data_IF_840689249070
#
_entry.id   IF_840689249070
#
_cell.length_a   1.000
_cell.length_b   1.000
_cell.length_c   1.000
_cell.angle_alpha   90.00
_cell.angle_beta   90.00
_cell.angle_gamma   90.00
#
_symmetry.space_group_name_H-M   'P 1'
#
loop_
_entity.id
_entity.type
_entity.pdbx_description
1 polymer ?
#
# COMPACT_ATOMS: atom_id res chain seq x y z
N UNK A 1 -4.09 36.95 -6.97
CA UNK A 1 -4.99 35.93 -7.29
C UNK A 1 -5.43 36.23 -5.34
N UNK A 2 -6.30 36.94 -5.37
CA UNK A 2 -6.97 37.51 -4.11
C UNK A 2 -7.45 36.10 -3.43
N UNK A 3 -6.47 36.15 -1.94
CA UNK A 3 -6.75 34.99 -0.73
C UNK A 3 -8.38 34.42 -0.58
N UNK A 4 -9.48 33.94 -1.42
CA UNK A 4 -10.90 33.44 -0.80
C UNK A 4 -10.45 32.66 0.74
N UNK A 5 -10.56 33.46 1.96
CA UNK A 5 -10.01 32.89 3.47
C UNK A 5 -10.99 31.31 3.33
N UNK A 6 -10.37 30.92 4.68
CA UNK A 6 -10.98 29.45 4.98
C UNK A 6 -11.94 30.09 6.50
N UNK A 7 -13.07 30.23 5.45
CA UNK A 7 -13.64 30.68 6.70
C UNK A 7 -14.23 30.11 7.92
N UNK A 8 -14.88 28.52 7.45
CA UNK A 8 -14.30 27.75 8.41
C UNK A 8 -13.60 27.15 9.36
N UNK A 9 -12.87 26.86 8.73
CA UNK A 9 -11.53 26.74 9.34
C UNK A 9 -10.73 27.96 10.22
N UNK A 10 -11.22 29.00 9.80
CA UNK A 10 -11.17 30.27 10.92
C UNK A 10 -11.77 30.25 11.79
N UNK A 11 -12.98 30.12 11.81
CA UNK A 11 -14.25 30.10 12.51
C UNK A 11 -13.82 29.14 13.45
N UNK A 12 -13.75 27.90 13.13
CA UNK A 12 -12.75 26.75 14.01
C UNK A 12 -12.12 27.16 15.15
N UNK A 13 -11.00 27.67 14.43
CA UNK A 13 -9.45 28.03 14.67
C UNK A 13 -10.16 29.22 16.47
N UNK A 14 -11.03 30.04 15.94
CA UNK A 14 -11.44 31.20 16.52
C UNK A 14 -11.94 30.66 17.96
N UNK A 15 -13.03 29.47 17.68
CA UNK A 15 -13.59 29.03 18.84
C UNK A 15 -12.61 28.20 19.85
N UNK A 16 -11.72 27.24 19.14
CA UNK A 16 -10.31 26.82 20.17
C UNK A 16 -9.63 28.05 20.66
N UNK A 17 -9.26 28.75 20.22
CA UNK A 17 -8.45 29.94 20.63
C UNK A 17 -8.88 30.48 21.96
N UNK A 18 -10.60 30.70 21.89
CA UNK A 18 -11.51 31.86 22.45
C UNK A 18 -11.53 31.01 23.94
N UNK A 19 -11.35 29.44 23.83
CA UNK A 19 -11.67 28.31 24.89
C UNK A 19 -9.96 28.82 25.83
N UNK A 20 -8.95 28.31 25.01
CA UNK A 20 -7.42 28.30 24.96
C UNK A 20 -7.00 29.43 25.82
N UNK A 21 -7.80 30.66 26.03
CA UNK A 21 -7.27 31.34 26.47
C UNK A 21 -7.73 31.75 28.21
N UNK A 22 -8.17 30.80 28.77
CA UNK A 22 -8.44 30.11 30.05
C UNK A 22 -7.15 29.24 30.31
N UNK A 23 -6.54 28.57 29.09
CA UNK A 23 -5.18 27.86 29.85
C UNK A 23 -3.79 27.97 29.18
N UNK A 24 -2.63 29.12 29.82
CA UNK A 24 -1.78 29.40 29.25
C UNK A 24 -1.04 28.75 28.82
N UNK A 25 -0.55 27.81 29.92
CA UNK A 25 0.04 26.65 29.43
C UNK A 25 -0.44 25.72 28.15
N UNK A 26 -1.41 26.34 27.20
CA UNK A 26 -1.33 25.58 26.12
C UNK A 26 -0.98 26.59 24.87
N UNK A 27 -0.99 28.04 25.23
CA UNK A 27 -0.74 28.53 24.43
C UNK A 27 0.57 28.67 23.32
N UNK A 28 1.95 28.10 23.73
CA UNK A 28 2.79 27.73 22.92
C UNK A 28 2.31 27.02 21.50
N UNK A 29 1.29 25.81 21.89
CA UNK A 29 0.78 24.86 21.09
C UNK A 29 -0.49 25.90 20.23
N UNK A 30 -1.30 26.61 20.92
CA UNK A 30 -1.93 27.30 19.78
C UNK A 30 -1.30 28.01 18.77
N UNK A 31 -0.24 28.93 19.21
CA UNK A 31 0.24 29.94 18.46
C UNK A 31 1.10 28.71 17.59
N UNK A 32 1.84 27.83 17.43
CA UNK A 32 2.43 27.16 16.50
C UNK A 32 1.14 26.58 15.65
N UNK A 33 0.00 26.11 15.90
CA UNK A 33 -1.08 25.85 15.22
C UNK A 33 -1.57 27.00 14.14
N UNK A 34 -1.51 28.13 15.07
CA UNK A 34 -1.76 29.61 14.12
C UNK A 34 -0.67 29.68 13.07
N UNK A 35 0.01 29.45 12.80
CA UNK A 35 1.46 29.82 12.19
C UNK A 35 1.24 28.92 11.04
N UNK A 36 1.25 27.29 11.45
CA UNK A 36 1.16 26.41 10.55
C UNK A 36 -0.25 26.76 9.35
N UNK A 37 -1.25 27.18 10.08
CA UNK A 37 -2.91 27.66 9.58
C UNK A 37 -2.40 28.74 8.67
N UNK A 38 -1.90 29.99 8.87
CA UNK A 38 -1.47 30.83 7.88
C UNK A 38 -0.84 30.21 7.01
N UNK A 39 -0.15 29.80 7.43
CA UNK A 39 1.31 29.17 6.14
C UNK A 39 0.26 28.32 4.88
N UNK A 40 -0.56 27.55 5.95
CA UNK A 40 -1.38 27.08 4.65
C UNK A 40 -2.40 27.54 4.11
N UNK A 41 -3.13 28.67 4.53
CA UNK A 41 -3.52 29.56 4.08
C UNK A 41 -2.96 30.15 2.62
N UNK A 42 -1.48 30.70 3.33
CA UNK A 42 -0.71 31.35 1.94
C UNK A 42 -0.29 30.42 0.64
N UNK A 43 -0.51 29.18 0.58
CA UNK A 43 -0.09 28.23 -0.28
C UNK A 43 1.53 27.92 -0.17
N UNK A 44 2.20 29.17 0.08
CA UNK A 44 3.72 29.03 0.07
C UNK A 44 4.23 28.16 1.06
N UNK A 45 4.62 26.96 0.33
CA UNK A 45 4.88 25.68 1.54
C UNK A 45 6.64 25.51 0.57
N UNK A 46 7.63 25.09 1.91
CA UNK A 46 8.20 24.51 1.51
C UNK A 46 7.99 23.15 2.46
N UNK A 47 8.32 22.26 1.95
CA UNK A 47 8.00 20.80 2.15
C UNK A 47 8.77 20.22 3.40
N UNK A 48 9.91 20.87 3.36
CA UNK A 48 10.89 20.78 4.92
C UNK A 48 10.23 21.43 5.70
N UNK A 49 9.81 22.78 5.98
CA UNK A 49 9.83 23.95 7.23
C UNK A 49 8.03 22.47 7.34
N UNK A 50 7.11 22.41 6.68
CA UNK A 50 5.77 21.63 7.08
C UNK A 50 6.61 20.25 7.63
N UNK A 51 7.04 19.34 7.08
CA UNK A 51 7.62 18.16 8.19
C UNK A 51 8.00 18.19 9.44
N UNK A 52 8.92 19.25 9.29
CA UNK A 52 9.64 19.77 10.56
C UNK A 52 8.55 20.06 11.86
N UNK A 53 7.37 21.01 10.97
CA UNK A 53 6.80 21.44 11.92
C UNK A 53 5.58 20.61 12.53
N UNK A 54 5.22 19.70 11.47
CA UNK A 54 4.43 18.68 11.99
C UNK A 54 4.90 17.73 13.15
N UNK A 55 6.31 17.67 12.80
CA UNK A 55 6.93 16.41 13.74
C UNK A 55 7.18 17.19 15.20
N UNK A 56 6.87 18.51 15.34
CA UNK A 56 7.10 19.43 16.33
C UNK A 56 5.44 19.79 17.04
N UNK A 57 4.63 19.34 16.10
CA UNK A 57 3.32 19.79 16.67
C UNK A 57 2.74 18.83 16.94
N UNK A 58 3.48 17.03 16.75
CA UNK A 58 2.30 16.01 16.86
C UNK A 58 1.94 15.93 18.59
N UNK A 59 3.02 15.80 19.39
CA UNK A 59 2.80 15.90 21.12
C UNK A 59 1.96 17.49 21.53
N UNK A 60 2.00 18.20 20.38
CA UNK A 60 1.29 19.41 21.52
C UNK A 60 -0.16 19.21 20.79
N UNK A 61 -0.22 18.42 20.15
CA UNK A 61 -1.52 18.26 19.62
C UNK A 61 -2.22 17.21 20.46
N UNK A 62 -1.65 16.12 20.85
CA UNK A 62 -2.01 15.22 21.91
C UNK A 62 -2.56 15.67 23.62
N UNK A 63 -2.06 17.58 23.93
CA UNK A 63 -2.41 17.93 24.85
C UNK A 63 -3.49 19.03 24.25
N UNK A 64 -3.61 19.59 23.26
CA UNK A 64 -4.88 19.93 23.08
C UNK A 64 -6.26 18.91 22.76
N UNK A 65 -6.06 18.22 22.18
CA UNK A 65 -7.43 17.09 21.98
C UNK A 65 -7.81 16.91 23.43
N UNK A 66 -6.27 16.52 24.48
CA UNK A 66 -6.96 16.41 26.08
C UNK A 66 -7.36 17.55 26.66
N UNK A 67 -7.58 18.78 26.28
CA UNK A 67 -8.06 19.76 26.74
C UNK A 67 -9.07 20.48 25.96
N UNK A 68 -9.32 20.20 25.12
CA UNK A 68 -10.22 20.89 24.16
C UNK A 68 -10.75 19.79 22.72
N UNK A 69 -11.23 18.71 22.77
CA UNK A 69 -11.65 17.42 22.19
C UNK A 69 -12.65 17.77 21.24
N UNK A 70 -13.93 18.45 21.22
CA UNK A 70 -14.36 19.39 20.63
C UNK A 70 -14.07 20.20 19.50
N UNK A 71 -13.26 21.00 20.03
CA UNK A 71 -12.66 22.16 19.22
C UNK A 71 -12.32 21.89 18.42
N UNK A 72 -11.39 20.53 18.75
CA UNK A 72 -10.08 20.28 17.85
C UNK A 72 -10.58 19.62 16.68
N UNK A 73 -11.46 18.75 16.90
CA UNK A 73 -12.36 17.94 15.74
C UNK A 73 -12.81 18.68 15.43
N UNK A 74 -13.58 19.70 15.53
CA UNK A 74 -14.32 20.43 14.65
C UNK A 74 -13.55 21.42 13.61
N UNK A 75 -12.07 21.55 14.11
CA UNK A 75 -10.89 22.25 13.31
C UNK A 75 -10.64 21.49 12.33
N UNK A 76 -10.08 20.16 12.62
CA UNK A 76 -9.58 18.75 12.04
C UNK A 76 -10.78 18.78 11.02
N UNK A 77 -12.01 18.45 11.15
CA UNK A 77 -12.91 18.36 10.07
C UNK A 77 -13.31 19.22 8.88
N UNK A 78 -13.04 20.45 9.23
CA UNK A 78 -12.88 21.75 8.86
C UNK A 78 -11.86 21.91 7.51
N UNK A 79 -10.39 21.43 8.59
CA UNK A 79 -9.17 21.78 7.64
C UNK A 79 -9.33 20.60 6.69
N UNK A 80 -9.88 19.16 6.81
CA UNK A 80 -9.58 18.02 5.77
C UNK A 80 -11.00 18.58 4.76
N UNK A 81 -12.28 18.99 4.94
CA UNK A 81 -13.23 19.90 4.34
C UNK A 81 -12.21 20.94 3.04
N UNK A 82 -12.04 21.52 3.85
CA UNK A 82 -11.26 23.03 3.06
C UNK A 82 -9.66 22.70 2.40
N UNK A 83 -9.16 21.64 2.48
CA UNK A 83 -8.24 21.12 2.33
C UNK A 83 -8.82 20.23 0.48
N UNK A 84 -9.71 19.22 0.61
CA UNK A 84 -10.36 18.59 -0.15
C UNK A 84 -11.01 19.28 -1.22
N UNK A 85 -11.68 20.10 -0.75
CA UNK A 85 -12.43 21.19 -1.81
C UNK A 85 -11.20 22.24 -2.29
N UNK A 86 -10.09 21.91 -2.04
CA UNK A 86 -9.10 23.21 -3.06
C UNK A 86 -8.22 22.60 -3.39
N UNK A 87 -8.31 20.73 -3.49
CA UNK A 87 -7.28 20.51 -3.90
C UNK A 87 -7.52 19.78 -5.44
N UNK A 88 -7.80 21.46 -6.04
CA UNK A 88 -7.35 21.40 -7.41
C UNK A 88 -5.78 22.28 -7.90
N UNK A 89 -5.17 22.38 -6.87
CA UNK A 89 -4.04 22.58 -7.68
C UNK A 89 -3.01 21.77 -8.57
N UNK A 90 -2.68 22.51 -9.39
CA UNK A 90 -1.49 21.28 -10.09
C UNK A 90 -0.50 21.19 -9.65
N UNK A 91 0.03 21.98 -8.14
CA UNK A 91 1.15 21.81 -7.51
C UNK A 91 1.37 20.80 -6.82
N UNK A 92 2.37 19.81 -7.20
CA UNK A 92 2.43 18.49 -6.74
C UNK A 92 2.96 18.57 -5.56
N UNK A 93 3.70 19.70 -5.06
CA UNK A 93 4.31 20.07 -3.52
C UNK A 93 3.59 20.51 -2.84
N UNK A 94 2.37 21.01 -2.71
CA UNK A 94 1.62 21.64 -2.19
C UNK A 94 0.50 20.96 -1.88
N UNK A 95 0.11 19.99 -2.96
CA UNK A 95 -0.44 18.63 -2.75
C UNK A 95 0.27 17.76 -1.11
N UNK A 96 1.56 17.87 -1.96
CA UNK A 96 2.15 16.41 -0.30
C UNK A 96 2.21 17.20 1.31
N UNK A 97 2.23 18.43 0.85
CA UNK A 97 2.29 19.60 2.19
C UNK A 97 1.32 19.00 3.02
N UNK A 98 -0.41 19.49 1.97
CA UNK A 98 -1.77 19.47 2.41
C UNK A 98 -2.07 18.34 2.97
N UNK A 99 -1.47 16.74 2.69
CA UNK A 99 -1.72 15.44 2.81
C UNK A 99 -0.98 15.24 4.28
N UNK A 100 0.62 16.12 4.25
CA UNK A 100 0.75 15.74 5.05
C UNK A 100 0.62 16.45 6.54
N UNK A 101 -0.17 17.26 6.75
CA UNK A 101 -0.56 18.38 7.61
C UNK A 101 -2.21 17.46 7.77
N UNK A 102 -2.92 16.75 7.21
CA UNK A 102 -4.24 15.89 7.12
C UNK A 102 -3.51 14.72 8.06
N UNK A 103 -2.37 14.00 7.62
CA UNK A 103 -1.72 12.61 8.10
C UNK A 103 -1.44 12.92 9.55
N UNK A 104 -0.70 14.70 9.92
CA UNK A 104 -0.44 15.06 11.18
C UNK A 104 -1.65 14.72 11.99
N UNK A 105 -2.95 15.54 11.72
CA UNK A 105 -3.99 15.61 12.40
C UNK A 105 -4.80 14.42 12.91
N UNK A 106 -4.74 13.68 12.25
CA UNK A 106 -5.65 11.95 12.45
C UNK A 106 -4.49 11.69 13.59
N UNK A 107 -2.78 11.23 13.13
CA UNK A 107 -2.01 10.76 13.77
C UNK A 107 -2.24 11.32 15.45
N UNK A 108 -2.27 12.64 15.42
CA UNK A 108 -2.46 13.34 16.58
C UNK A 108 -3.85 12.85 17.92
N UNK A 109 -5.00 12.55 16.57
CA UNK A 109 -5.78 11.92 17.64
C UNK A 109 -6.13 10.36 17.82
N UNK A 110 -5.01 9.97 16.74
CA UNK A 110 -5.13 8.31 17.08
C UNK A 110 -3.68 8.38 18.47
N UNK A 111 -3.00 9.10 18.34
CA UNK A 111 -1.83 9.33 19.81
C UNK A 111 -2.22 9.63 20.84
N UNK A 112 -3.66 10.30 20.75
CA UNK A 112 -4.63 11.16 21.83
C UNK A 112 -5.28 9.82 22.44
N UNK A 113 -6.37 9.18 21.77
CA UNK A 113 -7.09 7.35 21.67
C UNK A 113 -5.77 6.50 22.21
N UNK A 114 -4.46 6.55 22.01
CA UNK A 114 -3.72 5.34 22.54
C UNK A 114 -3.00 6.31 23.87
N UNK A 115 -2.84 7.36 23.70
CA UNK A 115 -2.16 7.84 25.42
C UNK A 115 -3.54 7.69 26.66
N UNK A 116 -4.12 8.34 26.68
CA UNK A 116 -5.58 7.98 27.40
C UNK A 116 -5.93 6.62 27.53
N UNK A 117 -5.81 5.91 26.61
CA UNK A 117 -6.28 4.16 27.00
C UNK A 117 -7.89 4.46 27.79
N UNK A 118 -8.82 5.44 26.93
CA UNK A 118 -10.39 5.33 27.54
C UNK A 118 -10.86 4.57 27.03
N UNK A 119 -11.60 4.22 27.47
CA UNK A 119 -13.17 2.81 27.40
C UNK A 119 -14.14 3.87 27.22
N UNK A 120 -13.84 4.88 27.55
CA UNK A 120 -14.60 6.45 27.60
C UNK A 120 -15.84 6.30 25.72
N UNK A 121 -17.14 5.98 25.73
CA UNK A 121 -17.44 5.82 24.90
C UNK A 121 -17.91 7.37 24.19
N UNK A 122 -17.93 8.26 25.38
CA UNK A 122 -18.50 9.48 25.13
C UNK A 122 -17.19 10.19 23.83
N UNK A 123 -15.97 9.89 24.12
CA UNK A 123 -14.61 10.43 23.36
C UNK A 123 -15.27 9.67 21.58
N UNK A 124 -15.37 8.26 21.62
CA UNK A 124 -15.30 7.92 20.61
C UNK A 124 -16.69 8.15 19.16
N UNK A 125 -18.06 8.48 20.10
CA UNK A 125 -18.90 9.22 19.60
C UNK A 125 -18.76 10.69 19.46
N UNK A 126 -17.75 11.32 19.95
CA UNK A 126 -17.65 12.66 19.20
C UNK A 126 -17.04 12.72 18.58
N UNK A 127 -15.90 11.62 18.31
CA UNK A 127 -14.71 11.53 17.26
C UNK A 127 -15.52 11.25 16.23
N UNK A 128 -16.49 10.23 16.55
CA UNK A 128 -17.32 9.56 14.90
C UNK A 128 -18.51 10.73 14.75
N UNK A 129 -18.92 11.55 15.24
CA UNK A 129 -19.72 12.38 15.08
C UNK A 129 -19.53 13.45 13.53
N UNK A 130 -18.16 14.14 14.30
CA UNK A 130 -17.10 14.76 13.63
C UNK A 130 -16.39 14.78 12.33
N UNK A 131 -16.08 13.31 12.62
CA UNK A 131 -14.49 13.01 11.88
C UNK A 131 -15.50 11.84 10.84
N UNK A 132 -15.80 10.92 11.03
CA UNK A 132 -16.73 9.86 9.81
C UNK A 132 -17.37 10.60 8.76
N UNK A 133 -17.93 11.37 9.01
CA UNK A 133 -18.93 12.07 7.71
C UNK A 133 -17.91 12.65 6.50
N UNK A 134 -16.46 13.36 7.28
CA UNK A 134 -15.84 14.03 5.99
C UNK A 134 -14.59 12.49 5.77
N UNK A 135 -14.38 11.55 6.57
CA UNK A 135 -13.67 10.96 6.09
C UNK A 135 -14.16 9.91 5.00
N UNK A 136 -15.62 9.50 5.44
CA UNK A 136 -16.23 8.50 4.30
C UNK A 136 -16.87 9.13 2.90
N UNK A 137 -16.77 10.82 3.00
CA UNK A 137 -17.13 11.52 1.80
C UNK A 137 -15.65 11.67 0.92
N UNK A 138 -14.91 11.61 1.48
CA UNK A 138 -13.72 11.95 0.60
C UNK A 138 -12.56 10.74 0.28
N UNK A 139 -12.66 9.61 1.09
CA UNK A 139 -11.78 8.59 1.26
C UNK A 139 -12.97 7.30 0.59
N UNK A 140 -14.25 7.15 0.53
CA UNK A 140 -15.21 6.55 0.22
C UNK A 140 -15.43 7.07 -0.54
N UNK A 141 -15.29 7.86 -2.49
CA UNK A 141 -16.56 8.38 -3.09
C UNK A 141 -17.03 7.61 -3.55
N UNK A 142 -18.71 7.63 -3.92
CA UNK A 142 -19.34 6.91 -4.54
C UNK A 142 -19.27 6.82 -6.11
N UNK A 143 -18.76 8.33 -6.40
CA UNK A 143 -18.42 8.38 -7.85
C UNK A 143 -16.56 8.13 -8.35
N UNK A 144 -16.45 8.36 -9.47
CA UNK A 144 -14.71 8.95 -9.37
C UNK A 144 -14.61 10.36 -9.35
N UNK A 145 -14.42 10.77 -8.41
CA UNK A 145 -13.99 12.27 -7.90
C UNK A 145 -12.46 12.23 -8.77
N UNK A 146 -12.34 13.71 -9.35
CA UNK A 146 -10.93 13.81 -9.93
C UNK A 146 -9.75 13.41 -9.08
N UNK A 147 -10.29 14.27 -7.60
CA UNK A 147 -9.49 14.62 -6.82
C UNK A 147 -8.86 13.29 -5.66
N UNK A 148 -9.51 12.67 -6.22
CA UNK A 148 -9.14 10.98 -5.55
C UNK A 148 -8.44 9.77 -5.32
N UNK A 149 -8.17 10.03 -6.82
CA UNK A 149 -6.85 9.32 -7.19
C UNK A 149 -5.59 10.19 -6.95
N UNK A 150 -5.47 11.12 -6.61
CA UNK A 150 -4.40 12.47 -6.12
C UNK A 150 -3.91 12.17 -5.08
N UNK A 151 -5.43 11.63 -3.89
CA UNK A 151 -4.99 11.03 -2.74
C UNK A 151 -3.56 10.41 -2.10
N UNK A 152 -2.47 10.49 -2.03
CA UNK A 152 -1.34 9.23 -0.97
C UNK A 152 -2.22 7.93 -0.77
N UNK A 153 -1.65 6.96 -1.21
CA UNK A 153 -1.99 5.87 -0.66
C UNK A 153 -1.68 5.88 1.13
N UNK A 154 -0.76 6.73 1.28
CA UNK A 154 -0.30 6.58 3.17
C UNK A 154 -1.64 7.46 3.59
N UNK A 155 -1.95 8.64 3.13
CA UNK A 155 -3.33 9.70 3.66
C UNK A 155 -4.31 8.68 3.56
N UNK A 156 -4.67 7.63 2.32
CA UNK A 156 -5.97 6.69 2.65
C UNK A 156 -5.67 5.57 3.80
N UNK A 157 -4.60 4.88 4.09
CA UNK A 157 -4.59 3.86 4.80
C UNK A 157 -4.44 4.33 6.19
N UNK A 158 -3.80 5.99 6.62
CA UNK A 158 -3.76 6.16 8.32
C UNK A 158 -5.57 6.65 8.14
N UNK A 159 -6.44 7.04 7.28
CA UNK A 159 -7.84 7.16 7.33
C UNK A 159 -8.82 5.61 7.76
N UNK A 160 -8.37 4.41 7.53
CA UNK A 160 -8.23 2.90 7.29
C UNK A 160 -8.25 2.78 8.67
N UNK A 161 -7.00 3.09 9.06
CA UNK A 161 -6.48 2.45 10.28
C UNK A 161 -7.18 3.43 11.67
N UNK A 162 -7.36 4.77 11.20
CA UNK A 162 -8.24 5.76 12.13
C UNK A 162 -9.96 5.38 12.53
N UNK A 163 -10.59 4.78 11.06
CA UNK A 163 -11.91 4.09 11.24
C UNK A 163 -11.77 3.18 11.58
N UNK A 164 -10.76 2.28 11.70
CA UNK A 164 -10.92 1.09 12.26
C UNK A 164 -10.37 0.90 13.65
N UNK A 165 -9.65 2.30 14.30
CA UNK A 165 -9.45 1.91 15.63
C UNK A 165 -10.59 2.80 16.38
N UNK A 166 -11.07 3.73 15.61
CA UNK A 166 -12.66 4.46 16.89
C UNK A 166 -13.66 3.73 16.45
N UNK A 167 -13.90 2.58 15.43
CA UNK A 167 -14.72 1.91 15.39
C UNK A 167 -15.53 0.92 16.14
N UNK A 168 -14.85 1.33 17.69
CA UNK A 168 -14.63 -0.10 18.54
C UNK A 168 -15.97 -0.56 19.09
N UNK A 169 -17.04 0.07 19.11
CA UNK A 169 -18.46 -0.40 19.96
C UNK A 169 -19.14 -1.05 18.50
N UNK A 170 -19.96 -1.47 18.98
CA UNK A 170 -21.58 -1.96 17.81
C UNK A 170 -22.13 -0.66 17.32
N UNK A 171 -22.42 0.49 18.04
CA UNK A 171 -23.45 1.68 17.75
C UNK A 171 -22.35 2.19 16.44
N UNK A 172 -20.94 2.81 17.13
CA UNK A 172 -20.06 3.23 15.83
C UNK A 172 -20.17 2.08 14.57
N UNK A 173 -19.46 1.17 14.86
CA UNK A 173 -19.70 0.05 13.75
C UNK A 173 -21.07 0.33 12.68
N UNK A 174 -22.05 0.02 13.65
CA UNK A 174 -23.83 0.32 12.81
C UNK A 174 -23.41 1.44 12.01
N UNK A 175 -22.82 2.77 12.63
CA UNK A 175 -23.02 3.96 11.80
C UNK A 175 -22.20 3.97 10.35
N UNK A 176 -20.96 3.36 10.70
CA UNK A 176 -20.48 3.00 9.67
C UNK A 176 -20.88 2.40 8.12
N UNK A 177 -21.59 1.03 8.52
CA UNK A 177 -22.17 0.34 7.97
C UNK A 177 -23.63 1.40 7.44
N UNK A 178 -23.83 2.44 7.41
CA UNK A 178 -25.39 3.07 7.13
C UNK A 178 -24.96 3.48 5.63
N UNK A 179 -25.22 3.13 4.61
CA UNK A 179 -25.16 3.38 3.13
C UNK A 179 -25.14 4.94 3.20
N UNK A 180 -26.08 5.78 4.09
CA UNK A 180 -25.84 7.30 3.73
C UNK A 180 -24.24 8.06 4.07
N UNK A 181 -23.54 6.87 4.88
CA UNK A 181 -22.14 7.70 5.77
C UNK A 181 -21.29 6.78 4.86
N UNK A 182 -21.15 5.20 4.83
CA UNK A 182 -19.87 4.73 4.19
C UNK A 182 -21.12 3.47 3.47
N UNK A 183 -21.44 2.34 4.08
CA UNK A 183 -22.36 1.76 3.91
C UNK A 183 -21.49 0.01 2.97
N UNK A 184 -21.50 -0.97 2.85
CA UNK A 184 -20.99 -1.62 2.21
C UNK A 184 -20.51 -1.59 0.64
N UNK A 185 -21.91 -0.86 -0.01
CA UNK A 185 -21.29 -0.82 -0.96
C UNK A 185 -20.33 0.38 -1.81
N UNK A 186 -20.01 1.60 -1.27
CA UNK A 186 -18.86 2.73 -0.98
C UNK A 186 -17.80 1.72 -0.40
N UNK A 187 -17.82 0.86 0.53
CA UNK A 187 -16.72 0.20 0.86
C UNK A 187 -16.08 -0.93 -0.30
N UNK A 188 -16.84 -1.16 -0.83
CA UNK A 188 -16.71 -2.61 -2.10
C UNK A 188 -16.00 -2.03 -2.92
N UNK A 189 -16.40 -0.60 -3.55
CA UNK A 189 -15.77 0.20 -4.64
C UNK A 189 -14.17 0.63 -4.47
N UNK A 190 -14.01 1.23 -2.89
CA UNK A 190 -12.88 1.37 -2.58
C UNK A 190 -11.81 0.27 -2.74
N UNK A 191 -12.31 -1.29 -1.90
CA UNK A 191 -11.49 -2.25 -2.18
C UNK A 191 -11.42 -2.56 -3.43
N UNK A 192 -12.60 -2.67 -4.25
CA UNK A 192 -12.06 -2.78 -5.95
C UNK A 192 -11.23 -1.96 -6.58
N UNK A 193 -10.80 -0.86 -6.16
CA UNK A 193 -9.59 0.36 -6.76
C UNK A 193 -8.26 -0.01 -5.76
N UNK A 194 -8.39 -0.87 -4.57
CA UNK A 194 -6.76 -0.79 -4.32
C UNK A 194 -6.08 -1.99 -4.87
N UNK A 195 -4.71 -1.32 -4.96
CA UNK A 195 -3.82 -2.16 -5.53
C UNK A 195 -2.46 -2.29 -4.70
N UNK A 196 -2.29 -2.11 -3.91
CA UNK A 196 -1.30 -2.24 -2.88
C UNK A 196 -1.34 -2.99 -1.55
N UNK A 197 -0.28 -4.02 -1.44
CA UNK A 197 -0.44 -5.15 0.21
C UNK A 197 -1.28 -4.20 1.19
N UNK A 198 -0.48 -3.25 1.50
CA UNK A 198 -0.49 -2.85 2.98
C UNK A 198 -2.14 -1.97 2.90
N UNK A 199 -2.43 -1.39 1.60
CA UNK A 199 -3.26 -0.69 1.87
C UNK A 199 -4.83 -1.24 1.75
N UNK A 200 -4.95 -2.52 1.09
CA UNK A 200 -5.66 -3.35 1.04
C UNK A 200 -5.76 -4.35 2.15
N UNK A 201 -4.63 -4.58 3.24
CA UNK A 201 -4.50 -5.16 5.14
C UNK A 201 -5.59 -4.06 5.74
N UNK A 202 -5.15 -3.09 5.72
CA UNK A 202 -6.05 -1.68 6.56
C UNK A 202 -7.60 -0.91 6.02
N UNK A 203 -7.95 -1.69 4.81
CA UNK A 203 -8.81 -1.87 4.67
C UNK A 203 -9.77 -3.05 5.06
N UNK A 204 -9.15 -4.24 5.11
CA UNK A 204 -9.73 -5.58 5.57
C UNK A 204 -9.47 -5.88 7.16
N UNK A 205 -8.58 -4.94 7.70
CA UNK A 205 -8.94 -4.77 9.02
C UNK A 205 -10.24 -3.91 9.68
N UNK A 206 -10.24 -3.17 9.18
CA UNK A 206 -11.63 -2.24 8.78
C UNK A 206 -12.53 -2.99 8.61
N UNK A 207 -12.97 -3.60 7.76
CA UNK A 207 -14.14 -4.76 7.40
C UNK A 207 -14.41 -5.78 8.35
N UNK A 208 -13.50 -6.39 8.59
CA UNK A 208 -13.58 -7.28 9.90
C UNK A 208 -14.40 -7.06 11.17
N UNK A 209 -14.14 -5.60 11.37
CA UNK A 209 -14.61 -4.77 12.41
C UNK A 209 -16.10 -4.18 12.20
N UNK A 210 -16.43 -4.43 10.36
CA UNK A 210 -17.63 -4.07 10.66
C UNK A 210 -18.36 -4.92 10.11
N UNK A 211 -18.05 -6.60 10.01
CA UNK A 211 -18.72 -7.48 9.73
C UNK A 211 -19.82 -7.46 11.01
N UNK A 212 -21.49 -7.64 10.40
CA UNK A 212 -21.92 -7.63 11.34
C UNK A 212 -22.08 -9.02 12.31
N UNK A 213 -22.48 -9.49 13.30
CA UNK A 213 -22.49 -10.60 13.90
C UNK A 213 -23.70 -11.28 13.75
N UNK A 214 -24.84 -10.70 13.23
CA UNK A 214 -26.19 -11.32 12.54
C UNK A 214 -25.93 -11.82 11.78
N UNK A 215 -26.59 -13.09 11.36
CA UNK A 215 -26.48 -13.67 10.11
C UNK A 215 -27.11 -12.92 9.01
N UNK A 216 -28.41 -12.92 9.16
CA UNK A 216 -29.51 -11.97 7.83
C UNK A 216 -27.89 -10.74 7.71
N UNK A 217 -28.23 -10.07 8.48
CA UNK A 217 -27.50 -8.21 8.62
C UNK A 217 -26.15 -8.93 7.78
N UNK A 218 -25.79 -9.81 8.45
CA UNK A 218 -24.04 -10.20 7.44
C UNK A 218 -24.15 -10.46 6.51
N UNK A 219 -25.04 -11.56 6.11
CA UNK A 219 -24.89 -11.79 4.82
C UNK A 219 -25.46 -10.49 3.84
N UNK A 220 -26.58 -9.65 4.22
CA UNK A 220 -26.97 -8.82 3.35
C UNK A 220 -25.98 -7.48 3.33
N UNK A 221 -24.72 -7.33 4.08
CA UNK A 221 -24.03 -6.45 4.31
C UNK A 221 -22.78 -6.97 3.19
N UNK A 222 -22.55 -8.18 3.30
CA UNK A 222 -21.73 -8.37 2.85
C UNK A 222 -21.83 -8.51 0.99
N UNK A 223 -23.00 -8.98 0.86
CA UNK A 223 -23.57 -8.91 -0.35
C UNK A 223 -23.34 -7.45 -0.89
N UNK A 224 -23.61 -6.79 -0.12
CA UNK A 224 -23.36 -5.15 -0.85
C UNK A 224 -21.87 -4.69 -0.89
N UNK A 225 -21.07 -5.32 -0.23
CA UNK A 225 -19.78 -5.06 -0.72
C UNK A 225 -19.23 -5.83 -1.86
N UNK A 226 -19.40 -7.19 -1.91
CA UNK A 226 -19.00 -7.85 -2.70
C UNK A 226 -19.90 -8.22 -3.92
N UNK A 227 -20.07 -6.82 -4.98
CA UNK A 227 -20.73 -6.57 -6.13
C UNK A 227 -20.39 -7.31 -7.24
N UNK A 228 -20.87 -8.52 -7.96
CA UNK A 228 -19.94 -9.29 -9.24
C UNK A 228 -20.03 -8.52 -10.22
N UNK A 229 -20.38 -7.17 -10.41
CA UNK A 229 -19.67 -6.02 -11.68
C UNK A 229 -18.26 -4.91 -11.13
N UNK A 230 -18.08 -5.65 -9.90
CA UNK A 230 -16.49 -5.09 -9.38
C UNK A 230 -15.69 -6.29 -9.14
N UNK A 231 -16.16 -7.35 -8.95
CA UNK A 231 -15.57 -8.77 -8.58
C UNK A 231 -16.09 -9.83 -9.14
N UNK A 232 -15.40 -10.27 -9.94
CA UNK A 232 -15.28 -11.53 -10.71
C UNK A 232 -15.60 -13.17 -10.52
N UNK A 233 -14.92 -12.81 -8.80
CA UNK A 233 -14.96 -13.80 -7.60
C UNK A 233 -15.59 -13.67 -6.62
N UNK A 234 -16.41 -12.58 -6.62
CA UNK A 234 -17.34 -12.10 -5.82
C UNK A 234 -17.87 -13.53 -4.67
N UNK A 235 -18.24 -15.03 -5.11
CA UNK A 235 -19.10 -15.90 -4.80
C UNK A 235 -17.76 -16.56 -3.43
N UNK A 236 -16.31 -16.22 -3.95
CA UNK A 236 -14.95 -16.85 -3.26
C UNK A 236 -15.11 -16.14 -2.10
N UNK A 237 -14.88 -14.76 -2.29
CA UNK A 237 -14.96 -13.67 -1.42
C UNK A 237 -16.41 -13.08 -0.28
N UNK A 238 -17.10 -14.05 -0.84
CA UNK A 238 -18.43 -13.93 0.32
C UNK A 238 -18.19 -14.89 1.14
N UNK A 239 -17.95 -16.15 0.68
CA UNK A 239 -17.97 -17.91 1.39
C UNK A 239 -16.65 -17.47 2.55
N UNK A 240 -15.24 -16.94 2.02
CA UNK A 240 -14.40 -16.51 2.86
C UNK A 240 -15.44 -15.57 4.18
N UNK A 241 -15.58 -14.44 3.95
CA UNK A 241 -15.79 -13.57 4.80
C UNK A 241 -16.88 -13.85 6.04
N UNK A 242 -17.95 -14.27 4.95
CA UNK A 242 -18.91 -15.59 5.79
C UNK A 242 -18.21 -16.43 6.97
N UNK A 243 -17.33 -17.04 6.69
CA UNK A 243 -16.62 -17.98 7.50
C UNK A 243 -15.46 -16.94 8.68
N UNK A 244 -15.26 -16.03 8.45
CA UNK A 244 -14.44 -15.62 9.00
C UNK A 244 -14.35 -15.33 11.10
N UNK A 245 -15.70 -15.72 11.34
CA UNK A 245 -16.06 -16.11 12.90
C UNK A 245 -15.41 -17.60 13.53
N UNK A 246 -15.00 -18.06 12.77
CA UNK A 246 -14.65 -19.28 12.97
C UNK A 246 -12.59 -19.51 13.28
N UNK A 247 -12.12 -18.85 12.45
CA UNK A 247 -11.27 -18.65 11.72
C UNK A 247 -10.23 -17.41 12.52
N UNK A 248 -8.87 -17.38 12.92
CA UNK A 248 -8.02 -16.25 12.99
C UNK A 248 -7.87 -15.29 11.82
N UNK A 249 -7.63 -14.26 12.02
CA UNK A 249 -7.20 -13.10 10.85
C UNK A 249 -5.77 -13.46 10.06
N UNK A 250 -5.32 -13.87 10.68
CA UNK A 250 -4.01 -14.18 10.14
C UNK A 250 -3.86 -15.03 8.83
N UNK A 251 -4.77 -16.33 9.08
CA UNK A 251 -5.21 -17.21 8.25
C UNK A 251 -5.82 -17.01 6.77
N UNK A 252 -6.80 -16.52 7.68
CA UNK A 252 -7.71 -15.72 6.14
C UNK A 252 -7.42 -14.70 5.40
N UNK A 253 -6.80 -13.81 5.75
CA UNK A 253 -6.20 -12.12 4.58
C UNK A 253 -5.39 -12.94 3.92
N UNK A 254 -3.92 -13.85 4.19
CA UNK A 254 -3.78 -14.29 2.77
C UNK A 254 -4.38 -15.14 1.95
N UNK A 255 -5.70 -15.71 2.25
CA UNK A 255 -6.41 -16.47 0.97
C UNK A 255 -7.17 -15.31 0.25
N UNK A 256 -7.71 -14.54 1.21
CA UNK A 256 -8.33 -13.41 0.36
C UNK A 256 -7.66 -12.77 -0.87
N UNK A 257 -6.27 -12.47 -0.26
CA UNK A 257 -5.15 -11.79 -1.20
C UNK A 257 -4.90 -12.47 -2.33
N UNK A 258 -5.20 -14.08 -2.50
CA UNK A 258 -4.77 -14.70 -3.43
C UNK A 258 -6.47 -15.15 -4.33
N UNK A 259 -7.23 -14.83 -3.39
CA UNK A 259 -8.60 -14.65 -4.47
C UNK A 259 -7.83 -13.34 -5.54
N UNK A 260 -8.16 -12.48 -4.90
CA UNK A 260 -7.46 -10.80 -5.84
C UNK A 260 -6.67 -10.76 -6.60
N UNK A 261 -5.35 -11.93 -6.14
CA UNK A 261 -4.40 -11.85 -6.91
C UNK A 261 -4.86 -12.57 -8.55
N UNK A 262 -5.84 -13.71 -8.19
CA UNK A 262 -6.46 -14.74 -9.47
C UNK A 262 -7.48 -13.71 -9.85
N UNK A 263 -8.02 -12.52 -9.25
CA UNK A 263 -8.79 -11.84 -10.34
C UNK A 263 -8.23 -10.95 -11.29
N UNK A 264 -6.95 -10.32 -10.81
CA UNK A 264 -6.09 -9.34 -11.57
C UNK A 264 -4.61 -9.43 -11.31
N UNK A 265 -3.86 -9.58 -12.72
CA UNK A 265 -2.07 -9.57 -12.07
C UNK A 265 -1.99 -8.21 -11.65
N UNK A 266 -3.18 -7.15 -11.45
CA UNK A 266 -3.14 -5.36 -10.86
C UNK A 266 -3.12 -5.62 -9.38
N UNK A 267 -3.68 -6.54 -9.05
CA UNK A 267 -4.14 -7.01 -7.52
C UNK A 267 -2.09 -7.29 -6.86
N UNK A 268 -2.03 -6.87 -5.45
CA UNK A 268 -1.27 -7.80 -5.37
C UNK A 268 -1.02 -9.24 -5.20
N UNK A 269 -0.23 -9.57 -5.99
CA UNK A 269 0.54 -11.03 -6.42
C UNK A 269 1.33 -11.56 -5.21
N UNK A 270 0.28 -12.68 -4.17
CA UNK A 270 1.74 -13.09 -3.76
C UNK A 270 2.93 -14.47 -4.18
N UNK A 271 3.88 -14.46 -4.04
CA UNK A 271 5.07 -14.73 -4.31
C UNK A 271 5.43 -15.95 -3.36
N UNK A 272 5.11 -17.04 -2.85
CA UNK A 272 5.88 -18.11 -2.07
C UNK A 272 7.59 -17.79 -2.28
N UNK A 273 8.03 -17.55 -0.95
CA UNK A 273 9.84 -17.23 -1.40
C UNK A 273 10.52 -18.19 -0.54
N UNK A 274 11.58 -18.38 -0.22
CA UNK A 274 12.24 -18.81 0.83
C UNK A 274 13.88 -17.92 1.23
N UNK A 275 14.37 -17.93 1.70
CA UNK A 275 16.07 -17.46 2.22
C UNK A 275 16.11 -15.81 1.70
N UNK A 276 15.27 -15.03 2.27
CA UNK A 276 14.90 -13.78 2.18
C UNK A 276 15.96 -13.11 2.90
N UNK A 277 17.43 -12.60 2.13
CA UNK A 277 18.75 -12.03 3.14
C UNK A 277 19.03 -10.75 2.07
N UNK A 278 19.04 -9.59 3.48
CA UNK A 278 19.89 -8.85 2.99
C UNK A 278 21.61 -8.56 3.03
N UNK A 279 22.04 -8.20 2.13
CA UNK A 279 24.17 -8.65 2.01
C UNK A 279 24.40 -8.51 3.61
N UNK A 280 24.01 -8.03 4.85
CA UNK A 280 25.10 -7.88 6.19
C UNK A 280 24.24 -8.78 6.82
N UNK A 281 22.85 -9.15 6.54
CA UNK A 281 21.84 -9.72 7.85
C UNK A 281 21.55 -11.23 7.47
N UNK A 282 20.91 -12.34 8.64
CA UNK A 282 20.64 -13.37 8.63
C UNK A 282 19.51 -13.56 7.96
N UNK A 283 19.25 -14.52 7.48
CA UNK A 283 17.77 -14.77 6.54
C UNK A 283 16.50 -14.70 7.09
N UNK A 284 15.66 -14.34 6.47
CA UNK A 284 14.28 -13.99 7.29
C UNK A 284 13.78 -15.28 7.12
N UNK A 285 12.50 -15.79 8.13
CA UNK A 285 11.79 -16.38 7.54
C UNK A 285 10.42 -16.61 7.22
N UNK A 286 10.35 -15.46 6.20
CA UNK A 286 9.00 -15.08 5.72
C UNK A 286 9.19 -15.84 4.51
N UNK A 287 7.72 -16.02 4.31
CA UNK A 287 7.73 -17.37 3.32
C UNK A 287 6.59 -16.74 2.21
N UNK A 288 6.33 -15.83 2.36
CA UNK A 288 5.53 -14.72 0.98
C UNK A 288 5.99 -13.47 0.98
N UNK A 289 6.05 -13.31 0.02
CA UNK A 289 6.89 -11.81 -1.01
C UNK A 289 5.50 -11.30 -1.48
N UNK A 290 5.29 -10.23 -1.25
CA UNK A 290 3.88 -9.55 -2.24
C UNK A 290 4.13 -8.48 -3.23
N UNK A 291 4.21 -9.12 -4.53
CA UNK A 291 4.90 -8.00 -5.47
C UNK A 291 3.11 -7.20 -5.97
N UNK A 292 3.08 -5.95 -5.53
CA UNK A 292 1.99 -4.72 -5.52
C UNK A 292 2.05 -4.07 -6.36
N UNK A 293 1.35 -2.53 -6.39
CA UNK A 293 1.52 -1.42 -7.27
C UNK A 293 3.04 -0.63 -6.72
N UNK A 294 3.35 -0.64 -5.51
CA UNK A 294 4.28 0.44 -4.86
C UNK A 294 5.50 -0.49 -5.02
N UNK A 295 5.89 -1.81 -4.67
CA UNK A 295 6.57 -2.41 -4.69
C UNK A 295 6.89 -3.89 -4.27
N UNK A 296 7.85 -4.04 -3.30
CA UNK A 296 8.03 -5.85 -2.93
C UNK A 296 7.61 -5.72 -1.41
N UNK A 297 6.58 -6.67 -0.71
CA UNK A 297 6.54 -6.37 0.98
C UNK A 297 6.35 -7.26 1.24
N UNK A 298 6.79 -7.73 2.17
CA UNK A 298 6.86 -8.95 2.86
C UNK A 298 7.67 -8.93 4.59
N UNK A 299 7.19 -9.63 5.41
CA UNK A 299 7.26 -9.51 6.75
C UNK A 299 8.78 -10.10 7.28
N UNK A 300 9.34 -9.23 8.03
CA UNK A 300 10.77 -9.48 8.63
C UNK A 300 10.63 -9.69 10.31
N UNK A 301 11.49 -10.79 10.79
CA UNK A 301 11.50 -10.92 12.30
C UNK A 301 12.26 -9.92 12.77
N UNK A 302 12.26 -9.04 13.54
CA UNK A 302 12.63 -7.58 14.23
C UNK A 302 13.33 -7.81 15.78
N UNK A 303 14.07 -8.29 16.27
CA UNK A 303 13.93 -8.13 17.91
C UNK A 303 12.61 -8.72 18.75
N UNK A 304 12.23 -10.24 18.37
CA UNK A 304 11.34 -10.85 18.77
C UNK A 304 9.81 -10.52 17.89
N UNK A 305 9.57 -9.21 17.36
CA UNK A 305 8.45 -8.87 16.63
C UNK A 305 8.38 -9.33 15.23
N UNK A 306 7.25 -9.62 14.58
CA UNK A 306 7.39 -9.23 13.13
C UNK A 306 6.97 -8.00 12.89
N UNK A 307 8.06 -7.40 11.50
CA UNK A 307 7.31 -5.85 11.61
C UNK A 307 7.76 -6.45 10.08
N UNK A 308 6.97 -4.92 9.09
CA UNK A 308 6.63 -5.15 7.55
C UNK A 308 7.92 -4.34 6.86
N UNK A 309 8.60 -5.30 5.62
CA UNK A 309 9.30 -4.89 5.44
C UNK A 309 8.87 -4.27 3.88
N UNK A 310 9.49 -2.63 3.50
CA UNK A 310 8.88 -2.36 2.25
C UNK A 310 9.56 -1.92 1.23
N UNK A 311 10.00 -2.40 -0.38
CA UNK A 311 11.07 -2.21 -1.13
C UNK A 311 10.20 -1.71 -2.02
N UNK A 312 10.09 0.17 -2.23
CA UNK A 312 9.73 0.35 -3.36
C UNK A 312 10.94 0.67 -4.80
N UNK A 313 9.74 0.45 -5.92
CA UNK A 313 10.35 0.20 -7.23
C UNK A 313 11.50 1.06 -7.51
N UNK A 314 11.75 2.22 -6.93
CA UNK A 314 12.14 3.04 -7.74
C UNK A 314 13.68 3.17 -6.61
N UNK A 315 13.61 2.04 -5.80
CA UNK A 315 14.59 1.83 -5.38
C UNK A 315 15.43 0.66 -5.86
N UNK A 316 14.78 -0.11 -6.56
CA UNK A 316 15.51 -1.18 -7.34
C UNK A 316 16.74 -0.48 -8.32
N UNK A 317 17.74 -0.80 -8.27
CA UNK A 317 18.77 -0.72 -9.26
C UNK A 317 18.82 -1.72 -10.30
N UNK A 318 18.68 -2.81 -10.32
CA UNK A 318 18.66 -3.82 -11.19
C UNK A 318 18.50 -5.07 -10.56
N UNK A 319 17.82 -6.02 -10.97
CA UNK A 319 16.80 -7.65 -10.77
C UNK A 319 18.19 -8.45 -11.89
N UNK A 320 18.53 -9.62 -10.48
CA UNK A 320 19.48 -10.72 -11.78
C UNK A 320 18.86 -11.66 -10.80
N UNK A 321 18.58 -12.91 -11.46
CA UNK A 321 18.50 -14.24 -11.02
C UNK A 321 19.23 -15.16 -11.49
N UNK A 322 19.19 -16.71 -11.22
CA UNK A 322 20.13 -17.62 -11.41
C UNK A 322 19.36 -18.34 -12.66
N UNK A 323 20.01 -18.31 -13.48
CA UNK A 323 19.59 -19.59 -14.99
C UNK A 323 19.62 -20.84 -14.51
N UNK A 324 18.88 -21.62 -15.53
CA UNK A 324 18.86 -22.95 -15.61
C UNK A 324 20.27 -23.77 -15.75
N UNK A 325 21.23 -23.88 -14.64
CA UNK A 325 22.46 -24.66 -14.87
C UNK A 325 22.05 -26.23 -14.57
N UNK A 326 21.10 -26.20 -13.88
CA UNK A 326 21.23 -27.56 -13.08
C UNK A 326 19.71 -27.87 -13.24
N UNK A 327 19.16 -29.43 -13.40
CA UNK A 327 18.09 -29.79 -13.22
C UNK A 327 17.02 -29.79 -11.96
N UNK A 328 18.80 -30.06 -11.12
CA UNK A 328 18.43 -30.54 -9.44
C UNK A 328 18.21 -29.74 -8.99
N UNK A 329 18.28 -28.06 -8.94
CA UNK A 329 17.44 -27.09 -8.53
C UNK A 329 16.55 -26.95 -8.29
N UNK A 330 15.44 -26.56 -7.01
CA UNK A 330 14.06 -26.75 -6.79
C UNK A 330 13.36 -24.78 -7.24
N UNK A 331 14.80 -24.10 -6.83
CA UNK A 331 14.08 -22.94 -6.75
C UNK A 331 14.77 -21.64 -7.74
N UNK A 332 14.33 -20.74 -7.65
CA UNK A 332 15.23 -19.55 -8.66
C UNK A 332 15.78 -18.37 -8.00
N UNK A 333 16.99 -18.39 -7.79
CA UNK A 333 17.77 -16.89 -6.47
C UNK A 333 17.47 -15.56 -7.69
N UNK A 334 16.93 -14.96 -7.09
CA UNK A 334 16.70 -13.33 -7.21
C UNK A 334 17.51 -12.92 -6.43
N UNK A 335 17.98 -12.06 -6.86
CA UNK A 335 19.41 -11.02 -6.61
C UNK A 335 18.59 -9.38 -7.29
N UNK A 336 18.15 -8.23 -5.93
CA UNK A 336 18.02 -6.84 -6.21
C UNK A 336 18.69 -5.93 -5.80
N UNK A 337 19.54 -5.38 -6.34
CA UNK A 337 20.49 -4.58 -5.89
C UNK A 337 19.53 -3.12 -5.51
N UNK A 338 19.74 -3.16 -4.38
CA UNK A 338 18.91 -1.34 -4.00
C UNK A 338 19.71 -0.31 -4.14
N UNK A 339 19.71 0.73 -4.36
CA UNK A 339 20.35 2.05 -3.90
C UNK A 339 20.19 2.51 -2.55
N UNK A 340 19.17 1.95 -1.96
CA UNK A 340 19.42 2.44 -0.10
C UNK A 340 18.25 1.86 0.38
N UNK A 341 18.74 1.09 1.84
CA UNK A 341 18.10 -0.43 2.67
C UNK A 341 17.07 0.21 2.41
N UNK A 342 16.01 -1.43 2.42
CA UNK A 342 14.16 -1.37 2.98
C UNK A 342 13.84 -0.30 4.14
N UNK A 343 12.49 0.06 3.98
CA UNK A 343 11.97 0.34 4.85
C UNK A 343 11.64 -0.77 5.70
N UNK A 344 12.06 -0.60 6.88
CA UNK A 344 11.65 -1.92 8.18
C UNK A 344 10.65 -0.52 8.67
N UNK A 345 9.14 -1.16 9.41
CA UNK A 345 8.53 0.07 10.38
C UNK A 345 8.46 0.89 9.81
N UNK A 346 8.96 1.97 10.66
CA UNK A 346 9.43 3.37 10.60
C UNK A 346 10.42 3.78 10.62
N UNK A 347 11.32 3.09 10.54
CA UNK A 347 12.63 3.20 10.48
C UNK A 347 13.23 3.85 8.92
N UNK A 348 13.62 4.64 8.84
CA UNK A 348 14.57 5.10 7.42
C UNK A 348 15.66 4.74 7.72
N UNK A 349 16.42 3.96 7.06
CA UNK A 349 17.68 3.30 7.05
C UNK A 349 18.59 5.27 6.50
N UNK A 350 19.83 4.57 6.58
CA UNK A 350 21.23 5.23 6.30
C UNK A 350 21.33 5.01 4.70
N UNK A 351 21.73 6.17 4.20
CA UNK A 351 21.97 5.85 2.46
C UNK A 351 22.96 4.59 2.32
N UNK A 352 22.92 3.77 2.35
CA UNK A 352 23.82 2.48 1.68
C UNK A 352 23.23 1.63 0.94
N UNK A 353 24.23 1.44 -0.41
CA UNK A 353 23.85 0.22 -0.92
C UNK A 353 23.33 -0.97 -0.54
N UNK A 354 22.73 -1.98 -0.47
CA UNK A 354 22.44 -3.23 -0.22
C UNK A 354 21.76 -4.15 -1.31
N UNK A 355 22.08 -5.47 -1.13
CA UNK A 355 21.35 -6.25 -2.28
C UNK A 355 20.53 -7.66 -1.43
N UNK A 356 19.54 -7.34 -1.79
CA UNK A 356 18.53 -8.15 -1.31
C UNK A 356 18.40 -9.53 -2.23
N UNK A 357 18.20 -10.77 -1.92
CA UNK A 357 18.25 -11.87 -2.14
C UNK A 357 17.37 -13.00 -1.99
N UNK A 358 16.51 -13.84 -2.79
CA UNK A 358 15.69 -14.46 -1.90
C UNK A 358 15.06 -15.55 -3.42
N UNK A 359 15.20 -16.60 -2.81
CA UNK A 359 14.62 -17.91 -3.83
C UNK A 359 13.26 -18.42 -3.61
N UNK A 360 12.55 -17.97 -4.37
CA UNK A 360 11.71 -18.57 -5.66
C UNK A 360 11.25 -19.99 -5.89
N UNK A 361 10.13 -20.75 -5.52
CA UNK A 361 9.92 -21.78 -6.30
C UNK A 361 9.70 -22.03 -7.86
N UNK A 362 10.97 -22.85 -8.11
CA UNK A 362 10.84 -22.94 -9.86
C UNK A 362 9.62 -22.84 -10.24
N UNK A 363 8.48 -23.45 -10.02
CA UNK A 363 7.00 -23.31 -10.47
C UNK A 363 6.15 -22.18 -10.24
N UNK A 364 6.98 -21.37 -9.67
CA UNK A 364 6.22 -20.14 -9.47
C UNK A 364 7.27 -18.89 -10.61
N UNK A 365 8.33 -19.18 -10.54
CA UNK A 365 8.94 -18.11 -11.45
C UNK A 365 8.57 -17.48 -12.51
N UNK A 366 7.35 -18.03 -12.76
CA UNK A 366 7.31 -17.68 -14.37
C UNK A 366 6.10 -16.06 -13.68
N UNK A 367 4.99 -16.84 -12.67
CA UNK A 367 4.41 -16.00 -12.09
C UNK A 367 4.73 -14.53 -11.61
N UNK A 368 6.07 -15.00 -11.08
CA UNK A 368 6.64 -13.97 -10.37
C UNK A 368 7.63 -12.96 -11.47
N UNK A 369 7.92 -13.78 -12.23
CA UNK A 369 8.47 -12.36 -13.74
C UNK A 369 7.37 -11.85 -14.51
N UNK A 370 6.24 -12.65 -14.29
CA UNK A 370 5.13 -11.89 -15.08
C UNK A 370 4.74 -10.83 -13.92
N UNK A 371 4.43 -11.18 -13.10
CA UNK A 371 4.09 -9.69 -11.37
C UNK A 371 5.19 -8.75 -11.82
N UNK A 372 6.40 -9.13 -11.68
CA UNK A 372 7.34 -8.10 -12.15
C UNK A 372 7.15 -7.26 -13.50
N UNK A 373 7.05 -8.12 -14.47
CA UNK A 373 6.32 -7.52 -16.21
C UNK A 373 5.72 -6.47 -15.44
N UNK A 374 4.53 -6.90 -14.87
CA UNK A 374 3.49 -5.94 -15.06
C UNK A 374 3.85 -4.70 -14.36
N UNK A 375 4.69 -4.56 -13.92
CA UNK A 375 4.65 -3.39 -12.47
C UNK A 375 5.99 -2.83 -13.66
N UNK A 376 6.62 -2.94 -14.48
CA UNK A 376 7.09 -2.56 -15.21
C UNK A 376 9.03 -2.08 -14.70
N UNK A 377 9.03 -2.86 -14.17
CA UNK A 377 10.74 -3.43 -13.71
C UNK A 377 11.00 -3.86 -14.12
N UNK A 378 10.67 -4.85 -15.79
CA UNK A 378 11.36 -5.16 -16.93
C UNK A 378 12.36 -5.01 -17.19
N UNK A 379 12.62 -3.61 -17.19
CA UNK A 379 13.81 -3.01 -17.75
C UNK A 379 14.72 -2.85 -17.00
N UNK A 380 14.61 -3.32 -15.72
CA UNK A 380 15.87 -3.54 -14.22
C UNK A 380 16.65 -5.09 -14.37
N UNK A 381 16.09 -5.85 -15.39
CA UNK A 381 16.48 -7.43 -15.27
C UNK A 381 17.84 -7.25 -16.45
N UNK A 382 18.55 -7.70 -15.56
CA UNK A 382 20.04 -8.07 -16.45
C UNK A 382 20.08 -8.53 -17.43
N UNK A 383 19.97 -7.74 -18.66
CA UNK A 383 20.18 -8.54 -20.05
C UNK A 383 21.90 -8.87 -20.22
N UNK A 384 22.48 -8.36 -19.55
CA UNK A 384 24.08 -9.15 -20.17
C UNK A 384 23.33 -10.86 -20.53
N UNK A 385 23.55 -10.83 -21.67
CA UNK A 385 23.36 -12.13 -22.30
C UNK A 385 24.70 -12.21 -23.01
N UNK A 386 25.83 -12.31 -22.34
CA UNK A 386 26.82 -13.23 -23.03
C UNK A 386 26.28 -14.27 -23.88
N UNK A 387 25.94 -13.57 -25.24
CA UNK A 387 25.98 -14.31 -26.15
C UNK A 387 27.12 -15.36 -26.11
N UNK A 388 26.89 -16.76 -25.50
CA UNK A 388 28.04 -17.74 -25.09
C UNK A 388 28.07 -17.71 -26.94
N UNK A 389 29.28 -17.64 -27.61
CA UNK A 389 29.41 -17.79 -29.08
C UNK A 389 29.63 -19.28 -28.91
N UNK A 390 29.01 -20.56 -29.74
CA UNK A 390 29.34 -21.12 -29.98
C UNK A 390 30.30 -21.36 -30.54
N UNK A 391 31.59 -21.17 -30.25
CA UNK A 391 32.27 -21.16 -31.13
C UNK A 391 33.48 -22.47 -30.25
N UNK A 392 32.80 -23.73 -29.83
CA UNK A 392 33.50 -24.86 -29.28
C UNK A 392 32.51 -25.70 -30.13
N UNK A 393 33.03 -26.02 -31.58
CA UNK A 393 32.69 -27.46 -32.33
C UNK A 393 33.83 -27.70 -32.66
N UNK A 394 33.77 -28.90 -32.17
CA UNK A 394 34.90 -30.00 -32.15
C UNK A 394 35.98 -30.05 -33.31
N UNK A 395 37.04 -29.88 -32.84
CA UNK A 395 37.96 -30.46 -33.30
C UNK A 395 38.99 -31.26 -32.56
N UNK A 396 38.25 -32.58 -33.05
CA UNK A 396 39.37 -33.67 -32.90
C UNK A 396 39.50 -33.94 -33.99
N UNK A 397 41.04 -33.47 -34.11
CA UNK A 397 41.82 -33.39 -34.95
C UNK A 397 42.18 -35.32 -35.15
N UNK A 398 41.67 -35.90 -35.65
CA UNK A 398 41.72 -37.29 -36.48
C UNK A 398 42.50 -37.77 -37.41
N UNK A 399 43.57 -38.00 -37.55
CA UNK A 399 44.53 -37.88 -38.82
C UNK A 399 45.04 -38.99 -39.00
N UNK A 400 43.72 -39.74 -39.94
CA UNK A 400 43.87 -40.76 -40.33
C UNK A 400 44.78 -40.90 -42.09
N UNK A 401 45.27 -41.27 -42.21
CA UNK A 401 46.39 -41.37 -43.68
C UNK A 401 45.59 -42.48 -44.13
N UNK A 402 44.68 -42.32 -45.51
CA UNK A 402 44.78 -42.76 -46.32
C UNK A 402 45.70 -42.84 -47.14
N UNK A 403 45.20 -44.48 -47.97
CA UNK A 403 45.27 -44.46 -49.65
C UNK A 403 44.31 -45.17 -50.10
N UNK A 404 43.92 -44.40 -51.05
CA UNK A 404 42.87 -44.36 -52.25
C UNK A 404 42.33 -45.71 -52.72
N UNK A 405 40.93 -45.57 -53.24
CA UNK A 405 40.48 -45.91 -54.19
C UNK A 405 39.28 -45.13 -55.06
N UNK A 406 39.61 -45.64 -56.27
CA UNK A 406 38.61 -44.34 -56.92
C UNK A 406 36.43 -44.64 -57.24
N UNK A 407 36.06 -43.54 -57.90
CA UNK A 407 34.33 -43.61 -57.67
C UNK A 407 33.72 -44.20 -58.38
N UNK A 408 32.25 -44.71 -57.80
CA UNK A 408 31.29 -45.18 -58.90
C UNK A 408 29.93 -44.09 -58.53
N UNK A 409 29.50 -43.30 -59.40
CA UNK A 409 28.78 -43.09 -60.46
C UNK A 409 27.39 -42.58 -59.33
N UNK A 410 26.78 -41.51 -59.98
CA UNK A 410 25.26 -40.74 -59.52
C UNK A 410 24.18 -41.46 -60.49
N UNK A 411 23.17 -41.34 -59.86
CA UNK A 411 22.12 -41.25 -60.98
C UNK A 411 21.34 -40.05 -60.56
N UNK A 412 21.27 -39.57 -61.43
CA UNK A 412 20.18 -38.09 -61.72
C UNK A 412 18.77 -38.73 -61.62
N UNK A 413 18.06 -37.04 -61.38
CA UNK A 413 16.61 -37.12 -61.63
C UNK A 413 15.29 -36.97 -61.12
N UNK A 414 14.54 -36.61 -60.56
CA UNK A 414 13.73 -36.10 -60.90
C UNK A 414 13.02 -34.79 -59.46
N UNK A 415 13.14 -33.44 -59.57
CA UNK A 415 11.58 -32.47 -60.02
C UNK A 415 10.97 -32.82 -60.37
N UNK A 416 9.67 -32.45 -59.18
CA UNK A 416 9.34 -30.57 -59.27
C UNK A 416 8.38 -30.73 -58.53
N UNK A 417 8.04 -29.00 -57.98
CA UNK A 417 7.50 -28.60 -56.93
C UNK A 417 6.12 -28.04 -57.31
N UNK A 418 5.21 -27.96 -56.06
CA UNK A 418 3.94 -27.18 -56.23
C UNK A 418 3.81 -26.57 -54.62
N UNK A 419 3.85 -25.41 -54.25
CA UNK A 419 3.16 -24.17 -54.03
C UNK A 419 1.54 -23.90 -53.93
N UNK A 420 0.94 -23.20 -53.30
CA UNK A 420 -0.53 -22.45 -53.08
C UNK A 420 -1.16 -23.41 -52.34
N UNK A 421 -1.96 -23.01 -51.63
CA UNK A 421 -2.50 -21.81 -51.06
C UNK A 421 -2.35 -21.27 -49.41
#
# INVERSE_FOLDING_TARGET
>A
MAGVAWPDVRSAFQSLKAKAKRRPDLRPAIIKLSSLLVKLESASFDLKFVTETCANLRQELVLLYRAFLLEMLQLASALFDCIQTRKTAKNLFILHSWEHVQKLTLSGILDYLEETRSSDQEIYETIAEHMFPVMCRYFFPSESSVNYEEISIELKTTVYIFLSDTAKNHSLQRKLRDPKLLGGARFGLELARVRAYLHLEALFELLEKLVPENSDERDLFVDSIFNPALFTRHQELKDIITSLKNQPWDEVFPMIVQIFARMSIRYPQPIPITNATFSDTSPCPSETLYVDQRGLTYNIDVDDAIDTCHIAYHNIVKIRYSRYSQPSISTTTFNFELAVPPTVGKDTPEPQAVTLTISVPRHKRDDFLKALKARGVSCLFDQTERKISLAVSDSLLDFSNQPEDPPRSFPVSFVNPFWCH
#
